data_IF_744374458207
#
_entry.id   IF_744374458207
#
_cell.length_a   1.000
_cell.length_b   1.000
_cell.length_c   1.000
_cell.angle_alpha   90.00
_cell.angle_beta   90.00
_cell.angle_gamma   90.00
#
_symmetry.space_group_name_H-M   'P 1'
#
loop_
_entity.id
_entity.type
_entity.pdbx_description
1 polymer ?
#
# COMPACT_ATOMS: atom_id res chain seq x y z
N UNK A 1 4.80 0.87 6.56
CA UNK A 1 4.38 -0.03 7.22
C UNK A 1 3.80 -1.21 7.01
N UNK A 2 4.84 -2.13 7.34
CA UNK A 2 3.57 -3.75 6.13
C UNK A 2 2.78 -3.96 7.57
N UNK A 3 1.23 -3.93 7.54
CA UNK A 3 0.42 -4.60 8.44
C UNK A 3 -0.42 -5.82 8.42
N UNK A 4 -0.03 -6.10 6.65
CA UNK A 4 -0.63 -7.69 6.09
C UNK A 4 0.37 -8.84 6.84
N UNK A 5 -0.43 -9.44 8.13
CA UNK A 5 0.09 -10.17 8.81
C UNK A 5 -0.25 -11.85 8.10
N UNK A 6 -1.02 -11.59 7.48
CA UNK A 6 -1.63 -12.80 6.59
C UNK A 6 -0.44 -13.24 5.23
N UNK A 7 -0.04 -12.08 4.67
CA UNK A 7 1.21 -12.57 3.87
C UNK A 7 1.86 -11.42 3.16
N UNK A 8 2.84 -11.08 4.48
CA UNK A 8 3.63 -9.99 4.13
C UNK A 8 4.84 -10.33 2.62
N UNK A 9 4.07 -9.18 2.03
CA UNK A 9 4.99 -9.26 0.82
C UNK A 9 6.27 -7.89 0.86
N UNK A 10 5.81 -7.09 1.37
CA UNK A 10 7.05 -5.59 1.38
C UNK A 10 8.36 -6.21 1.40
N UNK A 11 8.75 -7.09 2.67
CA UNK A 11 9.85 -7.79 3.05
C UNK A 11 10.67 -8.38 1.54
N UNK A 12 9.85 -9.34 0.92
CA UNK A 12 10.19 -9.47 -0.08
C UNK A 12 10.54 -8.53 -0.73
N UNK A 13 9.72 -7.84 -1.63
CA UNK A 13 9.78 -6.93 -2.80
C UNK A 13 11.13 -5.76 -2.48
N UNK A 14 11.67 -5.27 -1.36
CA UNK A 14 12.14 -4.48 -0.62
C UNK A 14 13.73 -5.42 -1.08
N UNK A 15 13.93 -6.68 -0.60
CA UNK A 15 14.89 -8.00 -0.91
C UNK A 15 15.51 -7.53 0.56
N UNK A 16 14.96 -7.49 1.79
CA UNK A 16 14.92 -7.80 3.01
C UNK A 16 14.79 -8.75 3.42
N UNK A 17 16.01 -9.57 4.35
CA UNK A 17 16.26 -10.57 4.98
C UNK A 17 16.64 -10.39 6.44
N UNK A 18 16.84 -9.24 6.47
CA UNK A 18 17.63 -8.73 7.82
C UNK A 18 16.45 -8.63 8.97
N UNK A 19 16.73 -8.61 10.22
CA UNK A 19 16.15 -8.34 11.57
C UNK A 19 16.14 -7.03 12.26
N UNK A 20 14.96 -6.59 12.38
CA UNK A 20 14.79 -5.21 13.04
C UNK A 20 15.93 -5.27 14.34
N UNK A 21 16.56 -4.47 14.44
CA UNK A 21 17.34 -4.44 15.63
C UNK A 21 16.37 -3.38 16.53
N UNK A 22 16.95 -4.00 18.67
CA UNK A 22 16.31 -2.60 19.35
C UNK A 22 17.40 -1.91 19.89
N UNK A 23 17.37 -1.02 20.20
CA UNK A 23 18.31 0.46 20.35
C UNK A 23 18.43 0.37 22.46
N UNK A 24 19.38 0.55 22.80
CA UNK A 24 19.36 0.39 24.46
C UNK A 24 18.16 1.26 25.06
N UNK A 25 17.33 2.10 24.34
CA UNK A 25 15.88 2.19 24.90
C UNK A 25 15.15 1.57 24.55
N UNK A 26 14.92 0.43 24.30
CA UNK A 26 14.21 -0.57 23.68
C UNK A 26 12.85 -0.32 22.63
N UNK A 27 13.61 1.08 21.80
CA UNK A 27 13.14 1.02 20.85
C UNK A 27 13.17 0.24 19.35
N UNK A 28 12.26 -0.14 18.59
CA UNK A 28 12.31 -0.69 17.41
C UNK A 28 13.16 -0.24 16.33
N UNK A 29 14.01 -0.25 15.77
CA UNK A 29 14.82 0.46 14.34
C UNK A 29 14.62 0.02 12.91
N UNK A 30 13.98 1.00 12.45
CA UNK A 30 13.11 0.50 11.28
C UNK A 30 14.15 -0.15 10.14
N UNK A 31 14.41 -0.95 9.37
CA UNK A 31 14.94 -1.54 8.27
C UNK A 31 14.90 -0.08 7.09
N UNK A 32 16.10 -0.16 6.42
CA UNK A 32 16.24 0.98 5.45
C UNK A 32 16.23 0.40 4.32
N UNK A 33 15.46 0.40 2.89
CA UNK A 33 16.05 0.26 1.49
C UNK A 33 15.58 1.57 0.68
N UNK A 34 16.20 1.70 -0.43
CA UNK A 34 15.75 2.69 -1.52
C UNK A 34 15.43 3.81 -0.81
N UNK A 35 16.24 4.05 0.53
CA UNK A 35 16.23 5.18 1.55
C UNK A 35 13.85 5.53 1.80
N UNK A 36 13.73 4.16 2.21
CA UNK A 36 12.21 3.88 2.43
C UNK A 36 12.89 3.47 4.06
N UNK A 37 12.33 3.78 5.16
CA UNK A 37 11.92 3.24 6.25
C UNK A 37 10.93 2.18 6.43
N UNK A 38 11.57 1.28 6.98
CA UNK A 38 10.36 -0.40 6.92
C UNK A 38 10.47 -1.01 8.04
N UNK A 39 8.97 -1.00 8.68
CA UNK A 39 8.79 -2.45 9.64
C UNK A 39 7.36 -3.38 9.22
N UNK A 40 7.38 -4.22 9.57
CA UNK A 40 6.75 -5.02 8.54
C UNK A 40 6.54 -6.45 9.36
N UNK A 41 5.14 -6.74 9.94
CA UNK A 41 4.90 -7.90 10.80
C UNK A 41 5.59 -9.16 10.46
N UNK A 42 5.81 -9.72 9.37
CA UNK A 42 6.76 -10.71 7.91
C UNK A 42 8.41 -10.93 8.72
N UNK A 43 8.65 -9.71 9.20
CA UNK A 43 9.88 -9.40 10.26
C UNK A 43 10.08 -10.61 11.48
N UNK A 44 8.90 -10.52 12.27
CA UNK A 44 8.68 -10.79 13.47
C UNK A 44 7.80 -12.52 13.38
N UNK A 45 7.93 -13.11 12.31
CA UNK A 45 7.66 -14.31 12.18
C UNK A 45 9.09 -15.32 11.28
N UNK A 46 9.42 -16.50 11.98
CA UNK A 46 10.12 -17.30 10.72
C UNK A 46 9.57 -17.74 10.13
N UNK A 47 10.34 -17.61 8.79
CA UNK A 47 10.01 -18.28 7.59
C UNK A 47 8.98 -19.73 7.71
N UNK A 48 9.86 -20.80 8.53
CA UNK A 48 9.20 -22.16 8.32
C UNK A 48 8.11 -22.10 9.67
N UNK A 49 6.98 -21.28 9.63
CA UNK A 49 6.06 -20.64 11.00
C UNK A 49 5.13 -20.24 10.74
N UNK A 50 3.83 -20.91 10.26
CA UNK A 50 2.72 -20.60 10.29
C UNK A 50 1.87 -20.17 11.46
N UNK A 51 2.15 -18.70 11.88
CA UNK A 51 1.32 -18.57 12.94
C UNK A 51 0.19 -17.91 12.62
N UNK A 52 -0.82 -18.41 13.47
CA UNK A 52 -1.67 -18.08 13.88
C UNK A 52 -2.30 -16.71 14.10
N UNK A 53 -2.58 -15.47 13.25
CA UNK A 53 -2.61 -14.15 14.04
C UNK A 53 -3.97 -13.76 14.44
N UNK A 54 -4.12 -14.29 16.05
CA UNK A 54 -5.07 -13.78 16.55
C UNK A 54 -5.45 -12.13 16.64
N UNK A 55 -6.76 -11.70 16.39
CA UNK A 55 -6.94 -9.72 16.35
C UNK A 55 -6.90 -9.40 17.44
N UNK A 56 -6.45 -9.50 18.85
CA UNK A 56 -5.41 -9.18 19.99
C UNK A 56 -4.24 -8.70 20.03
N UNK A 57 -3.62 -9.65 19.23
CA UNK A 57 -2.19 -9.61 18.85
C UNK A 57 -1.72 -8.67 17.71
N UNK A 58 -2.77 -8.64 16.42
CA UNK A 58 -2.21 -7.93 15.36
C UNK A 58 -2.65 -6.42 16.02
N UNK A 59 -3.87 -6.19 16.87
CA UNK A 59 -3.68 -4.77 17.56
C UNK A 59 -2.47 -4.22 18.19
N UNK A 60 -2.24 -5.28 19.64
CA UNK A 60 -0.98 -5.25 19.83
C UNK A 60 0.19 -4.78 18.90
N UNK A 61 0.46 -5.46 17.83
CA UNK A 61 2.01 -5.37 17.07
C UNK A 61 1.47 -3.94 15.92
N UNK A 62 0.25 -3.68 16.06
CA UNK A 62 0.17 -2.35 15.18
C UNK A 62 0.44 -1.12 16.19
N UNK A 63 -0.51 -1.27 17.68
CA UNK A 63 0.12 0.06 17.99
C UNK A 63 1.88 -0.08 18.86
N UNK A 64 2.68 -1.42 19.25
CA UNK A 64 4.11 -1.35 19.11
C UNK A 64 4.54 -0.77 17.84
N UNK A 65 4.12 -0.91 16.54
CA UNK A 65 4.58 -0.44 15.29
C UNK A 65 4.39 0.95 15.62
N UNK A 66 3.44 1.65 15.96
CA UNK A 66 3.10 3.05 16.26
C UNK A 66 4.01 3.94 17.05
N UNK A 67 4.31 2.84 18.12
CA UNK A 67 4.44 3.62 19.58
C UNK A 67 6.09 3.60 19.64
N UNK A 68 6.81 2.15 19.46
CA UNK A 68 8.03 2.10 19.64
C UNK A 68 8.76 1.64 18.73
N UNK A 69 8.61 1.83 17.36
CA UNK A 69 9.00 2.21 16.07
C UNK A 69 9.69 3.46 16.05
N UNK A 70 11.44 3.79 15.96
CA UNK A 70 11.73 4.86 15.79
C UNK A 70 11.74 5.06 14.52
N UNK A 71 10.52 6.00 14.16
CA UNK A 71 10.10 6.52 12.77
C UNK A 71 11.56 7.48 12.25
N UNK A 72 11.57 8.21 13.41
CA UNK A 72 12.23 9.40 13.16
C UNK A 72 11.48 10.47 12.16
N UNK A 73 11.95 11.65 11.97
CA UNK A 73 11.15 12.30 10.88
C UNK A 73 10.68 11.69 9.88
N UNK A 74 9.61 11.74 9.22
CA UNK A 74 8.43 11.48 7.91
C UNK A 74 8.07 12.57 7.64
N UNK A 75 7.50 12.26 6.57
CA UNK A 75 6.76 13.19 5.47
C UNK A 75 5.30 12.26 5.05
N UNK A 76 5.32 11.26 4.89
CA UNK A 76 4.65 10.08 4.90
C UNK A 76 4.59 8.54 5.59
N UNK A 77 3.58 7.96 6.04
CA UNK A 77 3.94 6.66 6.73
C UNK A 77 2.55 5.97 6.10
N UNK A 78 2.94 5.29 4.82
CA UNK A 78 2.09 4.29 4.15
C UNK A 78 1.95 3.33 4.81
N UNK A 79 0.48 2.73 5.07
CA UNK A 79 0.39 1.49 5.40
C UNK A 79 -0.05 0.26 4.72
N UNK A 80 0.37 -0.75 4.98
CA UNK A 80 -0.06 -2.20 3.58
C UNK A 80 -0.96 -2.91 4.49
N UNK A 81 -2.41 -3.01 4.37
CA UNK A 81 -3.51 -3.34 4.85
C UNK A 81 -3.47 -4.73 3.98
N UNK A 82 -4.05 -5.93 5.05
CA UNK A 82 -4.50 -6.85 4.59
C UNK A 82 -5.54 -6.94 3.81
N UNK A 83 -6.37 -7.58 2.93
CA UNK A 83 -6.98 -7.40 2.14
C UNK A 83 -8.55 -7.69 2.73
N UNK A 84 -9.47 -6.86 2.50
CA UNK A 84 -10.95 -7.07 3.02
C UNK A 84 -11.27 -5.75 4.16
N UNK A 85 -12.07 -6.07 5.08
CA UNK A 85 -12.63 -5.28 5.62
C UNK A 85 -12.08 -5.83 7.51
N UNK A 86 -11.23 -6.36 7.92
CA UNK A 86 -10.42 -7.43 8.49
C UNK A 86 -9.89 -6.08 10.06
N UNK A 87 -10.24 -6.60 11.34
CA UNK A 87 -9.73 -6.15 12.26
C UNK A 87 -8.95 -4.93 11.87
N UNK A 88 -7.72 -5.02 11.31
CA UNK A 88 -6.28 -4.39 11.56
C UNK A 88 -6.57 -2.95 10.87
N UNK A 89 -7.55 -2.77 9.99
CA UNK A 89 -8.01 -1.70 9.41
C UNK A 89 -8.79 -0.62 10.58
N UNK A 90 -9.77 -1.29 11.46
CA UNK A 90 -10.62 -0.81 13.06
C UNK A 90 -9.48 -0.92 13.91
N UNK A 91 -8.44 -1.58 14.02
CA UNK A 91 -6.78 -1.31 15.22
C UNK A 91 -6.46 -0.45 14.59
N UNK A 92 -6.08 0.05 13.63
CA UNK A 92 -5.30 1.32 13.06
C UNK A 92 -5.98 2.79 13.32
N UNK A 93 -7.22 2.55 12.58
CA UNK A 93 -8.16 3.87 12.91
C UNK A 93 -8.28 4.31 14.59
N UNK A 94 -8.89 3.56 15.49
CA UNK A 94 -8.64 3.28 16.75
C UNK A 94 -7.06 3.73 17.53
N UNK A 95 -6.39 3.87 16.91
CA UNK A 95 -4.74 3.99 17.59
C UNK A 95 -4.58 5.16 17.10
N UNK A 96 -4.45 5.80 16.08
CA UNK A 96 -4.20 6.83 15.39
C UNK A 96 -5.07 7.78 14.24
N UNK A 97 -5.32 8.91 14.29
CA UNK A 97 -6.35 9.35 13.37
C UNK A 97 -5.30 8.66 11.61
N UNK A 98 -6.16 8.56 11.20
CA UNK A 98 -5.71 8.52 9.23
C UNK A 98 -5.44 9.91 8.65
N UNK A 99 -4.49 10.16 7.45
CA UNK A 99 -5.33 11.35 6.37
C UNK A 99 -6.19 10.93 5.11
N UNK A 100 -6.11 9.77 4.79
CA UNK A 100 -7.35 8.96 4.29
C UNK A 100 -6.81 7.54 3.75
N UNK A 101 -7.44 7.02 3.22
CA UNK A 101 -7.76 5.41 2.39
C UNK A 101 -7.28 5.81 1.27
N UNK A 102 -6.39 4.61 0.29
CA UNK A 102 -5.80 4.71 -0.74
C UNK A 102 -7.12 3.26 -1.30
N UNK A 103 -7.54 3.08 -2.08
CA UNK A 103 -8.25 2.12 -2.79
C UNK A 103 -7.74 1.49 -3.55
N UNK A 104 -7.20 0.25 -3.89
CA UNK A 104 -6.11 -0.91 -5.01
C UNK A 104 -7.23 -1.77 -5.13
N UNK A 105 -7.74 -1.52 -6.37
CA UNK A 105 -8.30 -2.48 -7.49
C UNK A 105 -7.89 -3.07 -8.72
N UNK A 106 -8.97 -3.99 -9.09
CA UNK A 106 -8.38 -4.29 -10.55
C UNK A 106 -9.97 -4.51 -11.60
N UNK A 107 -9.51 -4.57 -13.18
CA UNK A 107 -10.60 -4.30 -13.45
C UNK A 107 -11.99 -5.19 -13.58
N UNK A 108 -11.95 -6.46 -12.99
CA UNK A 108 -12.80 -7.17 -13.14
C UNK A 108 -14.38 -6.68 -11.97
N UNK A 109 -14.93 -7.26 -12.34
CA UNK A 109 -16.56 -6.66 -11.32
C UNK A 109 -16.59 -7.45 -10.16
N UNK A 110 -15.24 -9.00 -9.96
CA UNK A 110 -15.44 -9.46 -8.60
C UNK A 110 -14.71 -8.81 -7.62
N UNK A 111 -13.48 -7.89 -8.08
CA UNK A 111 -12.67 -7.07 -7.64
C UNK A 111 -13.29 -6.02 -6.81
N UNK A 112 -14.53 -5.16 -7.78
CA UNK A 112 -14.94 -4.32 -7.53
C UNK A 112 -15.88 -4.48 -6.15
N UNK A 113 -16.28 -5.76 -6.21
CA UNK A 113 -17.17 -6.06 -5.06
C UNK A 113 -16.12 -5.93 -3.83
N UNK A 114 -15.32 -5.82 -3.87
CA UNK A 114 -14.23 -5.47 -2.36
C UNK A 114 -14.23 -4.04 -2.39
N UNK A 115 -14.04 -3.14 -3.19
CA UNK A 115 -13.74 -1.93 -3.42
C UNK A 115 -14.77 -1.35 -2.67
N UNK A 116 -16.22 -1.87 -2.50
CA UNK A 116 -17.42 -1.00 -2.27
C UNK A 116 -17.24 -2.04 -0.81
N UNK A 117 -17.01 -2.88 -0.41
CA UNK A 117 -17.04 -2.85 1.26
C UNK A 117 -15.52 -1.98 1.88
N UNK A 118 -14.43 -1.81 1.17
CA UNK A 118 -13.64 -1.11 1.79
C UNK A 118 -14.05 0.20 1.33
N UNK A 119 -14.21 0.92 0.56
CA UNK A 119 -15.35 2.39 0.72
C UNK A 119 -16.23 2.46 1.60
N UNK A 120 -17.34 1.59 2.04
CA UNK A 120 -17.70 1.69 2.87
C UNK A 120 -17.74 1.58 4.46
N UNK A 121 -16.48 0.43 4.91
CA UNK A 121 -15.65 0.21 6.20
C UNK A 121 -14.85 1.50 6.07
N UNK A 122 -14.35 2.32 5.84
CA UNK A 122 -13.57 3.52 5.72
C UNK A 122 -14.78 4.83 5.87
N UNK A 123 -15.93 4.77 5.02
CA UNK A 123 -16.21 5.45 5.58
C UNK A 123 -17.20 5.49 6.81
N UNK A 124 -17.71 4.32 7.32
CA UNK A 124 -17.81 3.92 8.67
C UNK A 124 -16.74 4.55 9.91
N UNK A 125 -15.37 4.19 9.37
CA UNK A 125 -14.46 4.63 10.29
C UNK A 125 -13.96 6.30 10.27
N UNK A 126 -14.90 7.01 9.95
CA UNK A 126 -14.85 8.64 9.58
C UNK A 126 -13.53 8.82 8.68
N UNK A 127 -13.02 7.69 8.01
CA UNK A 127 -11.82 7.68 7.15
C UNK A 127 -11.81 8.25 5.80
N UNK A 128 -11.49 9.75 5.61
CA UNK A 128 -11.21 9.96 3.63
C UNK A 128 -11.28 9.13 3.27
N UNK A 129 -11.32 8.80 1.98
CA UNK A 129 -11.02 7.80 0.88
C UNK A 129 -10.42 9.08 0.37
N UNK A 130 -9.14 9.13 0.05
CA UNK A 130 -7.99 10.04 -1.52
C UNK A 130 -8.29 9.85 -2.90
N UNK A 131 -8.44 8.40 -2.71
CA UNK A 131 -8.75 7.93 -4.27
C UNK A 131 -8.43 6.23 -4.64
N UNK A 132 -8.73 6.00 -5.80
CA UNK A 132 -8.64 4.58 -6.51
C UNK A 132 -7.71 4.67 -7.59
N UNK A 133 -6.78 3.73 -6.85
CA UNK A 133 -6.32 2.64 -7.83
C UNK A 133 -6.30 1.52 -8.78
N UNK A 134 -6.81 1.94 -10.41
CA UNK A 134 -6.53 0.19 -10.98
C UNK A 134 -5.72 -0.26 -11.74
N UNK A 135 -4.62 -1.37 -10.53
CA UNK A 135 -3.92 -1.91 -10.96
C UNK A 135 -4.03 -3.17 -12.20
N UNK A 136 -3.64 -3.43 -13.03
CA UNK A 136 -3.05 -4.88 -13.84
C UNK A 136 -4.48 -4.30 -14.48
N UNK A 137 -4.61 -2.84 -15.21
CA UNK A 137 -5.48 -2.32 -15.86
C UNK A 137 -5.24 -2.29 -17.59
N UNK A 138 -4.33 -3.02 -17.86
CA UNK A 138 -4.14 -2.71 -19.46
C UNK A 138 -2.44 -4.19 -19.78
N UNK A 139 -2.48 -4.20 -20.72
CA UNK A 139 -0.99 -4.91 -20.96
C UNK A 139 -0.76 -3.72 -22.05
N UNK A 140 0.93 -3.03 -22.10
CA UNK A 140 1.13 -2.50 -23.14
C UNK A 140 2.55 -3.32 -23.59
N UNK A 141 2.24 -3.85 -24.90
CA UNK A 141 2.79 -4.62 -26.08
C UNK A 141 4.47 -3.96 -26.47
N UNK A 142 5.28 -4.95 -25.41
CA UNK A 142 6.65 -4.39 -25.75
C UNK A 142 7.30 -4.58 -27.30
N UNK A 143 6.72 -4.91 -28.30
CA UNK A 143 7.25 -5.12 -29.56
C UNK A 143 6.43 -3.42 -30.33
N UNK A 144 5.14 -3.12 -30.22
CA UNK A 144 4.35 -2.29 -30.99
C UNK A 144 3.90 -1.50 -29.89
N UNK A 145 4.19 -0.97 -28.85
CA UNK A 145 3.45 0.00 -27.89
C UNK A 145 1.73 0.10 -27.97
N UNK A 146 0.94 -0.92 -28.27
CA UNK A 146 -0.33 -0.64 -28.46
C UNK A 146 -0.72 -1.74 -26.92
N UNK A 147 -1.58 -1.05 -26.56
CA UNK A 147 -2.39 -0.88 -25.25
C UNK A 147 -3.59 -2.55 -25.42
N UNK A 148 -3.18 -3.13 -24.92
CA UNK A 148 -4.52 -4.18 -24.63
C UNK A 148 -5.12 -3.77 -23.31
N UNK A 149 -6.60 -4.09 -23.57
CA UNK A 149 -7.06 -4.55 -22.19
C UNK A 149 -7.64 -5.80 -22.28
N UNK A 150 -6.67 -6.98 -21.31
CA UNK A 150 -6.39 -8.28 -20.62
C UNK A 150 -7.69 -8.34 -20.45
N UNK A 151 -8.52 -7.45 -19.51
CA UNK A 151 -10.28 -7.85 -18.69
C UNK A 151 -10.92 -6.79 -19.36
N UNK A 152 -12.10 -6.47 -18.26
CA UNK A 152 -12.99 -5.34 -18.59
C UNK A 152 -11.61 -3.73 -18.23
N UNK A 153 -12.65 -3.13 -19.54
CA UNK A 153 -11.70 -1.99 -18.97
C UNK A 153 -12.49 -0.94 -17.89
N UNK A 154 -11.43 0.01 -17.16
CA UNK A 154 -12.36 1.08 -16.74
C UNK A 154 -13.20 1.10 -15.54
N UNK A 155 -12.85 -0.36 -14.84
CA UNK A 155 -13.68 -0.81 -13.62
C UNK A 155 -13.24 -0.10 -12.27
N UNK A 156 -11.91 0.41 -12.08
CA UNK A 156 -11.98 1.23 -10.85
C UNK A 156 -11.96 2.88 -11.10
N UNK A 157 -12.07 3.10 -12.29
CA UNK A 157 -12.28 4.56 -12.82
C UNK A 157 -14.08 4.71 -12.91
N UNK A 158 -15.15 3.87 -13.42
CA UNK A 158 -16.33 3.91 -13.29
C UNK A 158 -16.77 3.72 -11.47
N UNK A 159 -15.75 3.04 -10.69
CA UNK A 159 -16.22 2.66 -9.27
C UNK A 159 -15.86 4.40 -8.53
N UNK A 160 -15.15 5.23 -8.97
CA UNK A 160 -14.68 5.95 -8.35
C UNK A 160 -15.85 7.12 -8.53
N UNK A 161 -16.02 7.22 -9.96
CA UNK A 161 -17.36 8.18 -10.74
C UNK A 161 -18.29 8.11 -9.56
N UNK A 162 -19.00 6.57 -8.98
CA UNK A 162 -19.83 6.43 -8.92
C UNK A 162 -19.99 6.40 -7.27
N UNK A 163 -18.89 6.45 -6.49
CA UNK A 163 -18.64 7.04 -4.74
C UNK A 163 -18.01 8.48 -4.63
N UNK A 164 -18.03 8.74 -6.10
CA UNK A 164 -17.44 10.76 -5.86
C UNK A 164 -16.22 10.61 -5.23
N UNK A 165 -15.30 9.26 -5.28
CA UNK A 165 -13.95 9.52 -5.10
C UNK A 165 -12.63 9.76 -5.94
N UNK A 166 -11.81 10.34 -5.86
CA UNK A 166 -10.96 10.63 -7.26
C UNK A 166 -10.29 9.42 -7.56
N UNK A 167 -9.94 9.26 -9.06
CA UNK A 167 -9.41 8.27 -10.13
C UNK A 167 -8.16 8.83 -10.10
N UNK A 168 -6.86 7.53 -9.39
CA UNK A 168 -5.60 8.22 -9.48
C UNK A 168 -4.45 7.52 -10.15
N UNK A 169 -5.26 6.91 -10.97
CA UNK A 169 -4.73 6.34 -12.17
C UNK A 169 -4.83 4.69 -12.41
N UNK A 170 -3.97 4.73 -13.52
CA UNK A 170 -4.18 3.17 -13.89
C UNK A 170 -2.72 2.66 -14.35
N UNK A 171 -2.60 1.51 -13.52
CA UNK A 171 -1.09 0.68 -13.90
C UNK A 171 -1.38 -0.27 -14.38
N UNK A 172 0.19 -0.69 -15.48
CA UNK A 172 -0.17 -2.26 -16.75
C UNK A 172 -0.03 -3.09 -15.75
N UNK A 173 -0.36 -4.46 -16.09
CA UNK A 173 0.04 -5.64 -16.27
C UNK A 173 1.30 -6.22 -16.93
N UNK A 174 2.47 -6.02 -16.14
CA UNK A 174 3.47 -6.33 -16.68
C UNK A 174 4.18 -7.40 -15.88
N UNK A 175 5.04 -8.27 -16.43
CA UNK A 175 5.47 -9.31 -15.94
C UNK A 175 7.32 -8.81 -15.41
N UNK A 176 7.77 -7.42 -15.85
CA UNK A 176 8.65 -7.00 -15.20
C UNK A 176 8.58 -6.33 -13.69
N UNK A 177 7.10 -6.50 -13.66
CA UNK A 177 6.65 -5.90 -12.23
C UNK A 177 6.66 -6.63 -11.56
N UNK A 178 6.21 -7.67 -11.55
CA UNK A 178 6.74 -8.94 -11.21
C UNK A 178 7.55 -9.53 -10.62
N UNK A 179 8.71 -9.67 -11.56
CA UNK A 179 10.03 -9.95 -11.45
C UNK A 179 11.16 -9.38 -10.62
N UNK A 180 10.53 -7.94 -10.77
CA UNK A 180 11.22 -6.87 -10.23
C UNK A 180 10.99 -6.76 -8.57
N UNK A 181 9.74 -7.05 -8.19
CA UNK A 181 9.30 -7.56 -6.85
C UNK A 181 10.02 -8.80 -6.03
N UNK A 182 9.63 -9.78 -7.19
CA UNK A 182 10.22 -11.39 -7.08
C UNK A 182 11.95 -11.48 -6.61
N UNK A 183 12.75 -10.26 -7.00
CA UNK A 183 14.30 -10.10 -6.71
C UNK A 183 14.49 -9.01 -5.82
N UNK A 184 13.10 -8.62 -4.77
CA UNK A 184 13.46 -7.57 -4.25
C UNK A 184 14.00 -5.80 -4.50
N UNK A 185 13.69 -5.51 -6.07
CA UNK A 185 13.88 -4.40 -6.33
C UNK A 185 13.52 -4.00 -6.95
N UNK A 186 12.12 -3.04 -6.12
CA UNK A 186 11.01 -2.32 -6.95
C UNK A 186 11.58 -1.80 -8.50
N UNK A 187 10.26 -2.15 -9.25
CA UNK A 187 10.28 -1.37 -10.69
C UNK A 187 11.11 0.01 -11.18
N UNK A 188 10.12 0.79 -9.99
CA UNK A 188 10.78 2.24 -9.87
C UNK A 188 12.19 2.38 -9.62
N UNK A 189 12.64 1.92 -8.95
CA UNK A 189 14.46 1.64 -8.80
C UNK A 189 15.01 1.14 -9.54
N UNK A 190 14.38 0.24 -10.37
CA UNK A 190 15.73 -0.73 -11.28
C UNK A 190 15.54 -0.35 -12.82
N UNK A 191 13.83 0.09 -12.76
CA UNK A 191 13.99 0.51 -14.03
C UNK A 191 13.11 1.64 -14.49
N UNK A 192 13.51 3.14 -13.69
CA UNK A 192 13.15 4.55 -13.93
C UNK A 192 12.38 4.93 -14.84
N UNK A 193 12.85 4.97 -16.14
CA UNK A 193 12.40 5.10 -17.65
C UNK A 193 11.16 4.50 -17.56
N UNK A 194 10.90 2.85 -17.01
CA UNK A 194 9.97 2.34 -18.12
C UNK A 194 8.24 2.57 -17.46
N UNK A 195 7.38 2.62 -18.62
CA UNK A 195 6.34 3.23 -18.78
C UNK A 195 5.84 2.65 -17.49
N UNK A 196 5.65 1.32 -16.78
CA UNK A 196 5.09 1.19 -15.26
C UNK A 196 5.59 2.20 -14.26
N UNK A 197 6.87 2.22 -14.33
CA UNK A 197 7.58 3.56 -13.36
C UNK A 197 6.68 4.80 -13.47
N UNK A 198 6.59 5.28 -15.06
CA UNK A 198 5.97 6.57 -15.44
C UNK A 198 4.46 6.50 -15.04
N UNK A 199 3.53 5.34 -14.98
CA UNK A 199 2.60 5.18 -14.42
C UNK A 199 2.12 5.26 -13.07
N UNK A 200 3.50 4.38 -11.87
CA UNK A 200 3.69 4.75 -10.67
C UNK A 200 3.72 6.33 -10.05
N UNK A 201 4.60 7.09 -11.18
CA UNK A 201 4.84 8.37 -10.65
C UNK A 201 3.73 9.04 -11.10
N UNK A 202 2.94 8.80 -11.93
CA UNK A 202 1.73 9.93 -12.18
C UNK A 202 0.42 9.41 -11.33
N UNK A 203 0.23 8.14 -10.63
CA UNK A 203 -0.95 8.19 -9.56
C UNK A 203 0.16 8.52 -8.24
N UNK A 204 1.41 8.64 -8.04
CA UNK A 204 2.32 9.52 -6.79
C UNK A 204 1.76 10.96 -7.13
N UNK A 205 2.23 11.75 -7.96
CA UNK A 205 1.76 12.89 -8.42
C UNK A 205 0.42 13.57 -8.33
N UNK A 206 -0.49 13.18 -9.05
CA UNK A 206 -1.64 12.46 -8.26
C UNK A 206 -2.37 12.85 -7.01
N UNK A 207 -1.81 12.11 -6.10
CA UNK A 207 -2.00 12.06 -4.94
C UNK A 207 -1.43 12.82 -3.86
N UNK A 208 -0.14 13.54 -4.37
CA UNK A 208 0.03 14.65 -3.69
C UNK A 208 -0.36 15.98 -4.03
N UNK A 209 -0.65 16.06 -5.11
CA UNK A 209 -1.85 17.21 -5.99
C UNK A 209 -3.27 17.40 -4.90
N UNK A 210 -3.35 16.05 -4.95
CA UNK A 210 -5.13 15.78 -3.53
C UNK A 210 -4.60 16.45 -2.34
N UNK A 211 -3.97 15.89 -2.33
CA UNK A 211 -2.95 16.38 -0.38
C UNK A 211 -2.87 17.35 0.26
N UNK A 212 -1.95 18.22 -1.20
CA UNK A 212 -1.57 19.55 -1.00
C UNK A 212 -3.11 20.87 -1.12
N UNK A 213 -4.04 20.15 -1.93
CA UNK A 213 -5.42 20.80 -2.09
C UNK A 213 -6.34 20.85 -0.81
N UNK A 214 -6.20 19.42 -0.05
CA UNK A 214 -6.57 19.15 1.08
C UNK A 214 -6.09 20.41 2.54
N UNK A 215 -4.77 20.94 2.85
CA UNK A 215 -3.90 22.05 2.85
C UNK A 215 -3.79 21.24 4.32
N UNK A 216 -2.55 20.12 4.41
CA UNK A 216 -2.41 19.48 5.49
C UNK A 216 -0.51 19.51 4.70
N UNK A 217 -0.24 20.61 4.87
CA UNK A 217 1.04 20.87 4.30
C UNK A 217 2.16 21.07 5.27
N UNK A 218 1.82 20.68 6.27
CA UNK A 218 2.34 20.77 7.80
C UNK A 218 2.88 19.78 8.66
N UNK A 219 1.81 18.52 8.70
CA UNK A 219 1.52 17.27 9.36
C UNK A 219 1.70 16.12 9.03
N UNK A 220 2.34 14.86 9.38
CA UNK A 220 2.39 13.58 9.15
C UNK A 220 1.74 13.11 8.59
N UNK A 221 1.40 13.00 7.08
CA UNK A 221 0.24 12.25 6.26
C UNK A 221 0.36 10.61 6.51
N UNK A 222 -0.15 9.88 6.88
CA UNK A 222 -0.58 8.99 7.12
C UNK A 222 -2.12 8.19 6.26
N UNK A 223 -1.07 7.21 5.67
CA UNK A 223 -2.23 6.34 4.11
C UNK A 223 -2.22 4.68 4.94
#
# INVERSE_FOLDING_TARGET
MDADAYGPSIPTMMGIQEQPRTTPERKLMPLVRHNIKLMSIGFMVPEEQAMIWRGPMLHSAIRQFLSDVDWGELDYLIIDLPPGTGDVALSLTQAIPLTGALIVTTPQDVALADVRRGVAMFERLGVPILGIIENMSYFLCPHCNEKTEIFSADGGKNTSERFGVAFLGQIPLDAEVCTAGDIGVPIVAGHPESPQSEAFGAVAAELTTILEESGEEDELTIL
#
